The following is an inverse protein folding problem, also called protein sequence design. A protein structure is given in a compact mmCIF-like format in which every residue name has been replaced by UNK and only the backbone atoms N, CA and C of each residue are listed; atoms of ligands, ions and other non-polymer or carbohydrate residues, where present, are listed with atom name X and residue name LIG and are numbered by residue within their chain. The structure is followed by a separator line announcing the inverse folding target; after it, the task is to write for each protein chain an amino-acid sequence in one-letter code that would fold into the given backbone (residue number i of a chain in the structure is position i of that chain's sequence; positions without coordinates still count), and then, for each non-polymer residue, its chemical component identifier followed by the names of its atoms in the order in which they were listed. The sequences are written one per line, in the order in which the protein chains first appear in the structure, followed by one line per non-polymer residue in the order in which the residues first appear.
data_IF_485073243278
#
_entry.id   IF_485073243278
#
_cell.length_a   1.000
_cell.length_b   1.000
_cell.length_c   1.000
_cell.angle_alpha   90.00
_cell.angle_beta   90.00
_cell.angle_gamma   90.00
#
_symmetry.space_group_name_H-M   'P 1'
#
loop_
_entity.id
_entity.type
_entity.pdbx_description
1 polymer ?
#
# COMPACT_ATOMS: atom_id res chain seq x y z
N UNK A 1 21.67 4.59 22.03
CA UNK A 1 20.74 3.02 21.90
C UNK A 1 19.31 3.21 22.42
N UNK A 2 18.12 3.92 21.93
CA UNK A 2 16.78 3.80 22.49
C UNK A 2 15.94 3.53 21.71
N UNK A 3 14.71 2.83 22.29
CA UNK A 3 13.32 3.28 21.76
C UNK A 3 12.92 2.69 20.85
N UNK A 4 13.12 1.44 19.90
CA UNK A 4 11.79 0.74 18.64
C UNK A 4 11.81 0.33 18.92
N UNK A 5 11.00 -0.05 20.05
CA UNK A 5 9.80 -1.10 20.76
C UNK A 5 8.93 -1.47 19.61
N UNK A 6 8.35 0.40 18.64
CA UNK A 6 7.45 0.78 18.19
C UNK A 6 6.60 0.18 16.74
N UNK A 7 7.26 -0.92 16.79
CA UNK A 7 7.09 -1.76 15.14
C UNK A 7 6.33 -2.96 15.96
N UNK A 8 5.28 -3.31 16.43
CA UNK A 8 4.43 -4.42 17.19
C UNK A 8 4.52 -5.29 16.22
N UNK A 9 3.96 -4.86 15.23
CA UNK A 9 3.10 -5.76 13.51
C UNK A 9 4.12 -6.51 13.20
N UNK A 10 5.49 -6.16 13.00
CA UNK A 10 6.70 -6.96 12.51
C UNK A 10 6.64 -8.36 13.68
N UNK A 11 6.77 -9.55 13.11
CA UNK A 11 7.27 -10.75 13.77
C UNK A 11 8.92 -10.85 13.87
N UNK A 12 9.29 -11.27 15.07
CA UNK A 12 11.15 -11.14 15.34
C UNK A 12 11.54 -11.44 14.48
N UNK A 13 11.20 -12.25 13.19
CA UNK A 13 12.40 -12.87 11.91
C UNK A 13 12.26 -11.52 11.44
N UNK A 14 10.82 -10.83 11.09
CA UNK A 14 10.94 -9.89 9.69
C UNK A 14 11.45 -8.39 10.63
N UNK A 15 11.48 -8.56 12.12
CA UNK A 15 12.53 -7.36 12.28
C UNK A 15 13.60 -7.95 12.71
N UNK A 16 14.48 -8.87 12.61
CA UNK A 16 16.13 -9.01 12.54
C UNK A 16 16.01 -8.77 10.82
N UNK A 17 15.58 -9.31 10.03
CA UNK A 17 15.58 -9.12 8.22
C UNK A 17 15.47 -7.70 8.08
N UNK A 18 14.59 -6.82 8.63
CA UNK A 18 14.95 -5.46 8.44
C UNK A 18 15.89 -4.80 8.96
N UNK A 19 16.44 -4.94 9.94
CA UNK A 19 17.81 -4.09 10.45
C UNK A 19 18.87 -4.76 9.59
N UNK A 20 19.06 -6.22 9.38
CA UNK A 20 20.29 -6.78 8.39
C UNK A 20 20.10 -6.31 7.25
N UNK A 21 18.77 -6.25 6.37
CA UNK A 21 18.42 -5.86 4.99
C UNK A 21 19.40 -4.55 4.29
N UNK A 22 19.91 -5.04 3.57
CA UNK A 22 21.07 -3.64 3.10
C UNK A 22 19.51 -2.80 1.87
N UNK A 23 18.93 -3.35 1.38
CA UNK A 23 17.71 -2.57 1.02
C UNK A 23 16.76 -2.90 0.93
N UNK A 24 15.79 -1.74 1.34
CA UNK A 24 14.40 -2.04 1.49
C UNK A 24 13.51 -1.21 -0.01
N UNK A 25 11.98 -1.87 0.32
CA UNK A 25 11.31 -2.16 -1.09
C UNK A 25 10.27 -1.64 -0.68
N UNK A 26 10.10 -0.22 -0.44
CA UNK A 26 8.85 -0.32 0.03
C UNK A 26 7.31 0.60 -0.14
N UNK A 27 6.78 -0.48 -0.09
CA UNK A 27 5.41 -0.50 -0.74
C UNK A 27 4.10 -0.52 -0.01
N UNK A 28 4.01 1.49 -0.02
CA UNK A 28 2.80 2.15 0.72
C UNK A 28 1.25 1.47 -0.15
N UNK A 29 0.85 1.68 0.89
CA UNK A 29 -1.06 1.21 0.61
C UNK A 29 -1.14 -0.42 -0.19
N UNK A 30 -0.68 -1.22 0.06
CA UNK A 30 -0.64 -2.72 -0.35
C UNK A 30 -2.05 -3.23 -0.23
N UNK A 31 -3.42 -2.54 0.57
CA UNK A 31 -4.58 -2.79 0.21
C UNK A 31 -4.56 -4.54 1.72
N UNK A 32 -5.59 -4.93 1.78
CA UNK A 32 -5.81 -6.32 2.84
C UNK A 32 -4.47 -7.75 2.40
N UNK A 33 -5.03 -8.02 0.85
CA UNK A 33 -4.42 -9.06 0.21
C UNK A 33 -3.08 -9.21 0.58
N UNK A 34 -1.79 -7.80 0.64
CA UNK A 34 -1.43 -7.63 -0.64
C UNK A 34 -0.67 -7.79 -1.80
N UNK A 35 0.26 -8.02 -2.01
CA UNK A 35 0.89 -8.03 -3.27
C UNK A 35 1.44 -9.16 -3.41
N UNK A 36 1.37 -10.52 -4.18
CA UNK A 36 2.30 -11.58 -3.41
C UNK A 36 3.19 -11.69 -4.77
N UNK A 37 2.96 -11.33 -6.31
CA UNK A 37 3.94 -10.31 -6.70
C UNK A 37 5.48 -9.79 -6.61
N UNK A 38 5.29 -8.33 -5.83
CA UNK A 38 5.88 -7.75 -5.37
C UNK A 38 6.86 -8.33 -4.18
N UNK A 39 5.88 -9.48 -3.32
CA UNK A 39 6.88 -10.34 -2.37
C UNK A 39 8.12 -11.06 -3.04
N UNK A 40 8.10 -11.35 -4.52
CA UNK A 40 9.03 -12.53 -5.14
C UNK A 40 10.21 -11.53 -5.13
N UNK A 41 10.21 -10.20 -4.43
CA UNK A 41 11.54 -8.80 -4.83
C UNK A 41 12.43 -9.12 -3.67
N UNK A 42 11.59 -10.32 -2.57
CA UNK A 42 11.93 -10.25 -1.19
C UNK A 42 13.46 -11.51 -0.91
N UNK A 43 14.27 -10.95 -1.45
CA UNK A 43 16.02 -12.35 -2.26
C UNK A 43 16.87 -11.21 -1.79
N UNK A 44 17.80 -12.06 -1.13
CA UNK A 44 18.99 -11.63 -0.91
C UNK A 44 19.07 -10.48 0.16
N UNK A 45 19.94 -9.49 -0.19
CA UNK A 45 19.97 -8.37 0.92
C UNK A 45 18.89 -7.28 0.79
N UNK A 46 18.11 -7.76 -0.11
CA UNK A 46 16.34 -6.90 -0.48
C UNK A 46 15.31 -7.72 0.70
N UNK A 47 14.93 -6.47 1.12
CA UNK A 47 13.50 -6.89 1.74
C UNK A 47 12.49 -6.05 1.39
N UNK A 48 10.80 -6.49 1.19
CA UNK A 48 10.32 -6.18 0.32
C UNK A 48 9.43 -5.59 2.37
N UNK A 49 9.35 -4.35 2.44
CA UNK A 49 8.26 -3.25 3.49
C UNK A 49 6.65 -3.53 2.57
N UNK A 50 5.68 -3.91 2.49
CA UNK A 50 4.40 -3.92 2.68
C UNK A 50 4.20 -2.88 3.82
N UNK A 51 3.04 -1.77 3.68
CA UNK A 51 1.91 -0.98 4.66
C UNK A 51 0.64 -1.01 4.17
N UNK A 52 -0.15 -1.56 4.92
CA UNK A 52 -1.34 -0.87 4.84
C UNK A 52 -2.11 -0.91 6.03
N UNK A 53 -2.86 0.31 6.51
CA UNK A 53 -4.13 0.45 7.82
C UNK A 53 -4.95 -0.20 7.80
N UNK A 54 -5.62 -0.79 6.58
CA UNK A 54 -6.32 -1.68 6.54
C UNK A 54 -6.15 -3.08 6.83
N UNK A 55 -4.42 -3.56 6.98
CA UNK A 55 -3.84 -5.13 7.37
C UNK A 55 -3.73 -4.95 8.70
N UNK A 56 -3.40 -3.88 9.13
CA UNK A 56 -2.82 -3.37 10.59
C UNK A 56 -2.96 -1.92 10.89
N UNK A 57 -3.42 -1.71 11.88
CA UNK A 57 -3.53 0.00 12.58
C UNK A 57 -2.00 -0.01 13.09
N UNK A 58 -1.11 -0.50 13.12
CA UNK A 58 0.47 -0.56 13.37
C UNK A 58 1.22 0.12 12.10
N UNK A 59 0.76 -0.89 10.64
CA UNK A 59 1.30 -0.02 9.16
C UNK A 59 0.97 1.24 8.99
N UNK A 60 -0.20 2.17 9.26
CA UNK A 60 -0.42 3.32 9.03
C UNK A 60 0.74 4.18 8.94
N UNK A 61 0.90 5.00 7.40
CA UNK A 61 2.16 5.70 6.97
C UNK A 61 1.85 7.10 8.19
N UNK A 62 0.82 7.62 8.73
CA UNK A 62 0.55 8.63 9.51
C UNK A 62 1.03 8.23 11.20
N UNK A 63 1.24 6.88 11.63
CA UNK A 63 1.60 6.97 12.88
C UNK A 63 3.10 7.38 13.02
N UNK A 64 3.31 8.01 14.01
CA UNK A 64 5.23 8.78 14.38
C UNK A 64 6.14 7.12 14.09
N UNK A 65 5.30 5.76 14.80
CA UNK A 65 6.13 4.87 14.66
C UNK A 65 6.48 4.10 13.26
N UNK A 66 5.53 3.96 12.86
CA UNK A 66 6.15 3.42 11.34
C UNK A 66 6.73 4.38 10.46
N UNK A 67 6.66 5.94 10.82
CA UNK A 67 7.25 6.98 9.37
C UNK A 67 8.87 6.91 10.49
N UNK A 68 9.16 7.40 11.45
CA UNK A 68 9.96 7.63 12.24
C UNK A 68 11.17 6.15 12.01
N UNK A 69 10.32 4.51 11.80
CA UNK A 69 11.19 3.82 10.88
C UNK A 69 11.56 3.90 9.21
N UNK A 70 10.73 4.18 9.27
CA UNK A 70 11.02 4.45 7.34
C UNK A 70 11.81 6.06 6.94
N UNK A 71 11.66 6.46 7.86
CA UNK A 71 12.73 8.04 7.94
C UNK A 71 14.04 7.18 8.10
N UNK A 72 14.44 6.54 9.04
CA UNK A 72 15.77 6.07 9.41
C UNK A 72 16.21 5.12 8.25
N UNK A 73 15.86 3.94 7.34
CA UNK A 73 15.78 3.58 6.71
C UNK A 73 15.99 4.65 5.59
N UNK A 74 15.42 5.88 5.39
CA UNK A 74 16.00 6.38 4.19
C UNK A 74 17.20 7.10 4.41
N UNK A 75 17.39 8.07 5.36
CA UNK A 75 18.53 8.03 5.98
C UNK A 75 19.36 7.42 6.03
N UNK A 76 19.76 6.36 6.40
CA UNK A 76 20.63 5.33 6.28
C UNK A 76 21.14 5.01 4.95
N UNK A 77 20.47 5.39 4.03
CA UNK A 77 20.65 4.80 2.14
C UNK A 77 19.85 3.33 2.29
N UNK A 78 19.08 2.72 3.25
CA UNK A 78 18.63 1.53 2.77
C UNK A 78 17.56 1.52 1.85
N UNK A 79 16.98 2.55 2.00
CA UNK A 79 15.11 2.59 0.60
C UNK A 79 16.03 2.57 -0.48
N UNK A 80 15.64 1.88 -1.16
CA UNK A 80 16.13 1.35 -2.45
C UNK A 80 14.90 1.77 -3.96
N UNK A 81 13.54 1.26 -3.34
CA UNK A 81 12.34 2.01 -3.87
C UNK A 81 11.34 2.46 -3.04
N UNK A 82 10.83 3.22 -3.60
CA UNK A 82 9.06 3.99 -2.78
C UNK A 82 8.37 3.09 -4.01
N UNK A 83 6.67 2.68 -3.61
CA UNK A 83 5.66 2.63 -4.39
C UNK A 83 4.42 2.60 -3.69
N UNK A 84 3.45 2.79 -4.92
CA UNK A 84 2.46 2.46 -3.97
C UNK A 84 1.03 3.24 -4.98
N UNK A 85 0.17 2.99 -4.42
CA UNK A 85 -1.20 4.33 -4.46
C UNK A 85 -1.72 4.74 -3.56
N UNK A 86 -2.28 5.79 -3.10
CA UNK A 86 -2.57 6.43 -2.07
C UNK A 86 -4.20 6.17 -2.13
N UNK A 87 -4.79 5.87 -0.90
CA UNK A 87 -6.42 5.35 -1.26
C UNK A 87 -7.38 6.61 -1.68
N UNK A 88 -7.90 5.96 -2.16
CA UNK A 88 -9.27 6.48 -2.52
C UNK A 88 -9.09 7.96 -3.88
N UNK A 89 -10.08 7.44 -4.72
CA UNK A 89 -10.71 8.28 -6.09
C UNK A 89 -11.13 9.33 -6.06
N UNK A 90 -12.71 9.11 -5.40
CA UNK A 90 -13.68 9.95 -5.17
C UNK A 90 -13.46 11.75 -4.48
N UNK A 91 -12.75 11.81 -4.28
CA UNK A 91 -11.84 12.95 -3.34
C UNK A 91 -10.97 13.60 -3.95
N UNK A 92 -10.24 12.70 -4.91
CA UNK A 92 -9.38 13.38 -5.35
C UNK A 92 -9.46 14.50 -7.04
N UNK A 93 -10.54 14.51 -7.42
CA UNK A 93 -11.05 14.69 -8.78
C UNK A 93 -10.90 16.36 -8.64
N UNK A 94 -11.02 17.03 -7.28
CA UNK A 94 -11.10 18.33 -6.95
C UNK A 94 -12.68 18.61 -7.81
N UNK A 95 -13.44 17.82 -8.49
CA UNK A 95 -14.92 17.74 -8.71
C UNK A 95 -15.56 17.55 -7.83
N UNK A 96 -16.31 18.47 -7.06
CA UNK A 96 -16.91 18.47 -5.91
C UNK A 96 -16.30 19.03 -4.49
N UNK A 97 -15.56 19.79 -4.91
CA UNK A 97 -14.79 21.01 -3.72
C UNK A 97 -13.78 20.35 -2.46
N UNK A 98 -14.62 19.73 -2.20
CA UNK A 98 -13.80 18.64 -0.50
C UNK A 98 -12.69 17.79 -1.03
N UNK A 99 -11.58 19.20 -0.72
CA UNK A 99 -10.08 18.39 -0.34
C UNK A 99 -10.13 17.19 0.29
N UNK A 100 -9.69 15.91 0.35
CA UNK A 100 -9.47 15.13 1.09
C UNK A 100 -7.88 15.08 1.68
N UNK A 101 -7.89 16.10 2.64
CA UNK A 101 -6.44 16.20 3.20
C UNK A 101 -5.61 15.13 3.26
N UNK A 102 -6.41 13.57 4.24
CA UNK A 102 -5.23 12.85 4.37
C UNK A 102 -4.76 12.17 3.43
N UNK A 103 -5.48 11.66 2.28
CA UNK A 103 -4.94 11.26 0.87
C UNK A 103 -3.74 12.47 0.16
N UNK A 104 -4.16 13.55 0.62
CA UNK A 104 -3.01 14.22 0.76
C UNK A 104 -1.80 14.45 1.12
N UNK A 105 -1.90 14.18 2.53
CA UNK A 105 -0.86 13.84 3.67
C UNK A 105 -0.12 12.87 3.37
N UNK A 106 -0.91 11.64 2.86
CA UNK A 106 -0.18 10.66 2.65
C UNK A 106 0.37 10.31 1.43
N UNK A 107 0.26 10.82 0.12
CA UNK A 107 0.65 11.39 -1.05
C UNK A 107 2.23 12.15 -0.56
N UNK A 108 1.96 13.60 -0.10
CA UNK A 108 3.21 14.20 0.52
C UNK A 108 4.46 13.44 1.77
N UNK A 109 4.14 12.34 2.18
CA UNK A 109 4.79 11.26 3.10
C UNK A 109 5.64 10.90 2.10
N UNK A 110 4.75 9.67 0.91
CA UNK A 110 5.69 9.29 0.13
C UNK A 110 6.27 10.13 -0.42
N UNK A 111 6.42 11.33 -0.91
CA UNK A 111 7.28 11.97 -1.62
C UNK A 111 8.23 12.24 -1.04
N UNK A 112 8.17 12.59 0.34
CA UNK A 112 9.13 13.17 1.25
C UNK A 112 9.79 12.08 1.61
N UNK A 113 9.65 10.92 1.59
CA UNK A 113 10.02 9.55 1.96
C UNK A 113 10.95 8.91 0.92
N UNK A 114 10.68 9.47 -0.53
CA UNK A 114 11.57 9.54 -1.39
C UNK A 114 12.47 10.27 -1.74
N UNK A 115 12.19 11.58 -1.31
CA UNK A 115 13.10 12.52 -1.21
C UNK A 115 14.33 12.24 -0.51
N UNK A 116 14.27 11.91 0.55
CA UNK A 116 14.72 11.85 2.08
C UNK A 116 15.93 10.42 1.09
N UNK A 117 14.84 9.22 1.27
CA UNK A 117 15.76 7.99 0.56
C UNK A 117 17.06 8.62 -0.68
N UNK A 118 16.64 9.26 -1.35
CA UNK A 118 17.57 9.88 -2.49
C UNK A 118 18.85 10.21 -2.16
N UNK A 119 18.61 11.49 -0.90
CA UNK A 119 19.28 12.23 -0.33
C UNK A 119 20.19 11.60 0.58
N UNK A 120 19.82 10.30 1.61
CA UNK A 120 20.73 9.49 2.70
C UNK A 120 21.17 8.73 1.45
N UNK A 121 21.07 8.14 0.53
CA UNK A 121 21.66 7.32 -0.91
C UNK A 121 23.12 8.07 -1.43
N UNK A 122 23.24 9.46 -1.50
CA UNK A 122 24.04 10.15 -1.74
C UNK A 122 24.78 10.21 -0.89
N UNK A 123 24.15 10.74 0.78
CA UNK A 123 25.09 10.59 1.12
C UNK A 123 26.41 9.60 1.72
N UNK A 124 25.38 8.40 1.55
CA UNK A 124 26.23 6.91 2.03
C UNK A 124 27.26 6.74 0.93
N UNK A 125 27.21 7.62 -0.20
CA UNK A 125 27.95 7.29 -1.49
C UNK A 125 27.21 5.90 -2.45
N UNK A 126 26.06 5.56 -2.37
CA UNK A 126 25.75 4.82 -3.32
C UNK A 126 24.99 5.68 -4.42
N UNK A 127 25.68 4.80 -5.67
CA UNK A 127 25.74 5.15 -7.39
C UNK A 127 24.36 5.04 -7.57
N UNK A 128 23.49 4.65 -7.28
CA UNK A 128 22.18 3.86 -7.75
C UNK A 128 20.92 5.06 -6.87
N UNK A 129 20.20 5.70 -7.91
CA UNK A 129 18.81 6.33 -7.47
C UNK A 129 17.76 5.69 -7.01
N UNK A 130 17.00 6.14 -5.94
CA UNK A 130 16.10 5.49 -5.59
C UNK A 130 14.59 5.58 -6.56
N UNK A 131 14.27 4.08 -6.73
CA UNK A 131 12.88 4.01 -7.93
C UNK A 131 11.86 4.81 -7.11
N UNK A 132 11.18 5.23 -7.83
CA UNK A 132 9.90 6.07 -7.15
C UNK A 132 8.56 5.76 -8.06
N UNK A 133 7.20 4.70 -7.64
CA UNK A 133 6.41 4.31 -8.57
C UNK A 133 5.13 5.09 -7.71
N UNK A 134 4.62 5.78 -8.44
CA UNK A 134 3.02 6.39 -7.72
C UNK A 134 1.77 5.83 -8.60
N UNK A 135 1.44 4.69 -8.40
CA UNK A 135 -0.01 4.15 -8.82
C UNK A 135 -0.78 5.01 -8.91
N UNK A 136 -1.35 5.74 -10.25
CA UNK A 136 -2.56 6.28 -10.11
C UNK A 136 -3.49 6.14 -10.81
N UNK A 137 -4.66 5.15 -10.63
CA UNK A 137 -5.77 4.07 -11.21
C UNK A 137 -6.37 5.02 -11.81
N UNK A 138 -6.42 4.74 -13.15
CA UNK A 138 -7.51 6.01 -13.64
C UNK A 138 -8.84 5.40 -13.36
N UNK A 139 -9.91 6.57 -13.13
CA UNK A 139 -10.98 5.37 -12.40
C UNK A 139 -12.03 5.36 -13.62
N UNK A 140 -12.24 4.51 -13.33
CA UNK A 140 -13.45 3.48 -14.14
C UNK A 140 -14.75 4.60 -13.66
N UNK A 141 -15.29 5.54 -14.78
CA UNK A 141 -15.52 6.46 -15.04
C UNK A 141 -16.94 6.26 -14.28
N UNK A 142 -17.53 7.82 -13.78
CA UNK A 142 -19.31 7.62 -12.37
C UNK A 142 -19.84 6.51 -13.37
N UNK A 143 -19.96 6.77 -14.43
CA UNK A 143 -21.03 5.60 -15.34
C UNK A 143 -20.87 4.56 -15.03
N UNK A 144 -19.24 3.89 -15.35
CA UNK A 144 -19.19 2.87 -15.03
C UNK A 144 -19.21 1.86 -13.81
N UNK A 145 -19.06 2.62 -12.37
CA UNK A 145 -19.36 2.75 -11.52
C UNK A 145 -20.51 2.46 -10.79
N UNK A 146 -21.26 3.37 -11.83
CA UNK A 146 -22.86 3.33 -11.33
C UNK A 146 -23.99 2.08 -11.72
N UNK A 147 -23.16 1.85 -13.03
CA UNK A 147 -23.62 0.32 -13.99
C UNK A 147 -23.41 -0.87 -13.13
N UNK A 148 -22.03 -0.78 -12.67
CA UNK A 148 -20.94 -1.66 -11.71
C UNK A 148 -22.23 -2.27 -10.39
N UNK A 149 -22.66 -0.74 -9.64
CA UNK A 149 -23.11 -0.86 -8.28
C UNK A 149 -24.87 -1.57 -8.90
N UNK A 150 -25.30 -1.47 -9.81
CA UNK A 150 -26.74 -1.52 -10.40
C UNK A 150 -26.54 -2.85 -10.73
N UNK A 151 -25.64 -3.40 -11.34
CA UNK A 151 -25.44 -5.15 -11.93
C UNK A 151 -24.89 -5.91 -10.55
N UNK A 152 -24.42 -5.54 -9.63
CA UNK A 152 -24.36 -6.06 -7.98
C UNK A 152 -25.34 -6.26 -7.15
N UNK A 153 -26.47 -4.89 -7.44
CA UNK A 153 -27.75 -4.93 -6.95
C UNK A 153 -28.99 -5.71 -7.26
N UNK A 154 -28.84 -6.11 -8.91
CA UNK A 154 -29.62 -6.73 -9.55
C UNK A 154 -29.00 -8.31 -9.58
N UNK A 155 -27.87 -8.71 -9.26
CA UNK A 155 -27.53 -9.92 -8.84
C UNK A 155 -27.89 -10.84 -7.37
N UNK A 156 -27.86 -9.39 -5.84
CA UNK A 156 -27.53 -9.80 -4.84
C UNK A 156 -29.48 -10.20 -4.93
N UNK A 157 -30.55 -8.98 -5.55
CA UNK A 157 -32.01 -8.93 -5.82
C UNK A 157 -32.27 -10.66 -6.10
N UNK A 158 -31.71 -11.26 -7.87
CA UNK A 158 -32.24 -12.16 -8.12
C UNK A 158 -31.64 -13.61 -7.26
N UNK A 159 -30.73 -13.31 -6.25
CA UNK A 159 -30.41 -14.33 -5.70
C UNK A 159 -31.27 -14.19 -4.46
N UNK A 160 -32.29 -13.14 -4.28
CA UNK A 160 -32.73 -12.71 -2.62
C UNK A 160 -33.93 -13.82 -3.37
N UNK A 161 -34.81 -13.42 -4.88
CA UNK A 161 -35.91 -14.10 -5.53
C UNK A 161 -35.71 -15.45 -5.62
N UNK A 162 -34.45 -16.15 -5.44
CA UNK A 162 -34.45 -17.70 -5.99
C UNK A 162 -34.63 -18.57 -5.23
N UNK A 163 -35.29 -18.21 -3.78
CA UNK A 163 -35.24 -18.66 -2.71
C UNK A 163 -34.77 -20.56 -2.47
N UNK A 164 -33.75 -20.64 -2.38
CA UNK A 164 -33.84 -22.37 -1.57
C UNK A 164 -32.40 -22.28 -0.86
N UNK A 165 -32.73 -22.79 0.36
CA UNK A 165 -31.54 -22.91 1.37
C UNK A 165 -30.57 -23.88 0.64
N UNK A 166 -29.50 -23.43 1.27
CA UNK A 166 -28.75 -24.18 1.66
C UNK A 166 -27.37 -23.24 2.67
N UNK A 167 -27.20 -23.90 3.72
CA UNK A 167 -26.09 -23.80 4.90
C UNK A 167 -24.95 -23.83 4.30
N UNK A 168 -23.86 -22.38 5.08
CA UNK A 168 -22.74 -22.74 4.88
C UNK A 168 -21.66 -23.08 3.81
N UNK A 169 -21.55 -21.44 3.12
CA UNK A 169 -20.07 -21.65 2.41
C UNK A 169 -19.62 -19.91 2.37
N UNK A 170 -18.13 -19.64 2.76
CA UNK A 170 -18.19 -18.43 2.82
C UNK A 170 -18.48 -16.64 2.41
N UNK A 171 -18.86 -16.14 3.06
CA UNK A 171 -18.66 -14.56 1.96
C UNK A 171 -17.49 -14.49 1.73
N UNK A 172 -17.04 -14.88 0.42
CA UNK A 172 -16.02 -14.24 0.02
C UNK A 172 -16.74 -13.12 -0.52
N UNK A 173 -16.42 -12.12 -0.11
CA UNK A 173 -16.62 -10.30 -0.70
C UNK A 173 -15.87 -10.20 -1.63
N UNK A 174 -16.12 -10.62 -2.53
CA UNK A 174 -15.27 -10.45 -3.72
C UNK A 174 -15.02 -8.89 -4.16
N UNK A 175 -13.79 -8.51 -3.24
CA UNK A 175 -13.24 -7.71 -3.48
C UNK A 175 -12.38 -7.76 -4.91
N UNK A 176 -13.27 -7.80 -5.90
CA UNK A 176 -12.39 -7.70 -7.31
C UNK A 176 -11.93 -6.07 -7.55
N UNK A 177 -11.16 -5.64 -6.42
CA UNK A 177 -10.12 -4.88 -6.67
C UNK A 177 -9.74 -5.28 -8.12
N UNK A 178 -9.52 -5.05 -9.24
CA UNK A 178 -8.25 -5.28 -10.31
C UNK A 178 -7.19 -4.59 -10.29
N UNK A 179 -6.45 -5.16 -8.79
CA UNK A 179 -5.26 -4.52 -9.01
C UNK A 179 -4.48 -3.92 -10.13
N UNK A 180 -3.82 -2.99 -10.39
CA UNK A 180 -3.04 -2.81 -11.26
C UNK A 180 -2.00 -3.76 -11.38
N UNK A 181 -1.57 -4.72 -10.99
CA UNK A 181 -0.45 -6.10 -10.86
C UNK A 181 -1.24 -7.14 -10.79
N UNK A 182 -2.60 -7.36 -11.33
CA UNK A 182 -3.28 -8.22 -11.87
C UNK A 182 -3.11 -8.18 -13.32
N UNK A 183 -3.01 -7.00 -14.10
CA UNK A 183 -2.66 -7.22 -15.69
C UNK A 183 -1.63 -8.05 -16.20
N UNK A 184 -2.31 -9.19 -17.28
CA UNK A 184 -1.27 -10.15 -17.86
C UNK A 184 -1.12 -9.22 -19.30
N UNK A 185 -0.17 -9.31 -19.13
CA UNK A 185 0.70 -9.16 -20.54
C UNK A 185 0.76 -10.76 -21.43
#
# INVERSE_FOLDING_TARGET
MGHYEANGWLTPAQRRKLWSSKRWIVHLFAGVEGHWQIMRLDQGDAMVIELDSARCAGQDLLRSETWRMLLWGAVTGKVDVVMGGPPDRVHQHCRGGERDTKALQLIARMMWLFVVAQVGREVHGYQRDVGFILAYPEGISKQERDRRDHEVEQMEDAQRVGGRSRAYAGVSTVNAEVSFWDTRL
#
